data_IF_234333856115
#
_entry.id   IF_234333856115
#
_cell.length_a   1.000
_cell.length_b   1.000
_cell.length_c   1.000
_cell.angle_alpha   90.00
_cell.angle_beta   90.00
_cell.angle_gamma   90.00
#
_symmetry.space_group_name_H-M   'P 1'
#
loop_
_entity.id
_entity.type
_entity.pdbx_description
1 polymer ?
#
# COMPACT_ATOMS: atom_id res chain seq x y z
N UNK A 1 -0.36 2.64 11.57
CA UNK A 1 0.20 2.15 10.04
C UNK A 1 1.67 1.85 10.05
N UNK A 2 1.82 0.54 10.17
CA UNK A 2 3.27 0.32 10.93
C UNK A 2 4.30 0.51 10.37
N UNK A 3 5.52 0.97 10.68
CA UNK A 3 6.78 0.98 9.86
C UNK A 3 7.31 0.03 11.18
N UNK A 4 8.08 -0.98 10.43
CA UNK A 4 8.74 -2.54 10.90
C UNK A 4 9.64 -1.75 11.86
N UNK A 5 9.72 -1.93 12.69
CA UNK A 5 10.93 -1.26 13.88
C UNK A 5 11.61 -2.62 14.09
N UNK A 6 12.99 -2.38 13.82
CA UNK A 6 14.04 -3.67 13.82
C UNK A 6 15.37 -3.40 14.91
N UNK A 7 14.53 -3.22 16.12
CA UNK A 7 15.41 -3.06 16.89
C UNK A 7 15.92 -2.21 17.68
N UNK A 8 16.06 -1.75 19.02
CA UNK A 8 16.06 -0.14 19.98
C UNK A 8 17.27 -0.87 20.73
N UNK A 9 18.09 0.17 20.93
CA UNK A 9 19.77 0.09 21.61
C UNK A 9 19.28 1.37 22.85
N UNK A 10 19.69 0.66 24.30
CA UNK A 10 19.06 2.27 25.38
C UNK A 10 20.40 2.77 24.84
N UNK A 11 19.96 4.14 25.18
CA UNK A 11 20.72 5.29 25.60
C UNK A 11 20.82 6.65 24.60
N UNK A 12 20.58 7.83 25.10
CA UNK A 12 21.47 9.04 24.56
C UNK A 12 20.75 9.51 23.68
N UNK A 13 19.22 10.87 23.39
CA UNK A 13 18.71 11.56 22.65
C UNK A 13 19.23 13.00 22.99
N UNK A 14 19.46 13.60 21.74
CA UNK A 14 20.35 15.02 21.59
C UNK A 14 19.46 15.35 20.05
N UNK A 15 18.35 16.36 19.81
CA UNK A 15 17.90 16.92 18.91
C UNK A 15 18.33 17.56 17.70
N UNK A 16 18.80 17.06 16.73
CA UNK A 16 19.45 17.33 15.65
C UNK A 16 18.43 17.19 14.03
N UNK A 17 18.27 17.95 13.55
CA UNK A 17 17.63 18.07 12.19
C UNK A 17 18.29 17.01 11.10
N UNK A 18 17.56 16.03 10.35
CA UNK A 18 18.45 15.33 9.33
C UNK A 18 17.29 15.75 8.41
N UNK A 19 18.37 15.79 7.47
CA UNK A 19 18.51 16.77 5.62
C UNK A 19 18.77 15.43 5.18
N UNK A 20 18.46 14.91 4.05
CA UNK A 20 18.64 13.85 3.22
C UNK A 20 18.93 14.04 1.68
N UNK A 21 19.93 14.63 1.12
CA UNK A 21 19.83 15.05 -0.10
C UNK A 21 19.60 13.92 -1.60
N UNK A 22 19.13 14.27 -2.27
CA UNK A 22 18.54 13.36 -3.64
C UNK A 22 19.42 13.64 -4.74
N UNK A 23 20.43 12.73 -4.72
CA UNK A 23 21.10 12.45 -6.04
C UNK A 23 22.10 11.47 -5.96
N UNK A 24 21.52 10.40 -6.50
CA UNK A 24 22.22 8.74 -7.02
C UNK A 24 22.39 7.43 -6.42
N UNK A 25 21.28 7.38 -5.52
CA UNK A 25 21.58 6.15 -4.64
C UNK A 25 20.03 5.59 -5.23
N UNK A 26 20.02 5.31 -6.26
CA UNK A 26 18.39 4.33 -6.40
C UNK A 26 18.47 2.75 -7.47
N UNK A 27 19.68 2.46 -7.01
CA UNK A 27 19.74 1.06 -6.90
C UNK A 27 20.70 -0.01 -5.76
N UNK A 28 19.39 -0.58 -5.01
CA UNK A 28 20.27 -1.80 -4.33
C UNK A 28 20.29 -1.10 -2.85
N UNK A 29 19.64 -2.49 -1.70
CA UNK A 29 19.27 -2.90 -0.41
C UNK A 29 18.40 -1.50 0.08
N UNK A 30 17.84 -2.05 1.11
CA UNK A 30 16.65 -1.78 2.09
C UNK A 30 17.54 -0.59 2.48
N UNK A 31 17.29 1.00 2.67
CA UNK A 31 17.93 1.94 3.51
C UNK A 31 17.02 1.91 4.82
N UNK A 32 17.81 1.41 5.62
CA UNK A 32 16.93 1.33 7.25
C UNK A 32 17.05 3.09 7.13
N UNK A 33 15.85 3.24 7.85
CA UNK A 33 15.57 4.85 8.21
C UNK A 33 15.38 4.90 9.50
N UNK A 34 17.74 5.35 9.95
CA UNK A 34 17.37 5.32 11.66
C UNK A 34 16.73 6.17 12.21
N UNK A 35 16.07 5.97 13.18
CA UNK A 35 15.76 7.43 14.28
C UNK A 35 16.61 7.46 15.57
N UNK A 36 17.59 7.94 15.27
CA UNK A 36 18.48 8.02 16.42
C UNK A 36 17.91 8.36 17.41
N UNK A 37 17.20 8.90 18.31
CA UNK A 37 16.35 9.73 19.12
C UNK A 37 15.27 8.41 19.60
N UNK A 38 14.79 8.11 18.94
CA UNK A 38 14.08 7.06 19.22
C UNK A 38 14.85 5.42 19.16
N UNK A 39 15.69 5.44 18.70
CA UNK A 39 16.78 4.47 18.62
C UNK A 39 16.10 3.52 18.03
N UNK A 40 15.28 3.78 16.72
CA UNK A 40 14.54 2.77 15.98
C UNK A 40 14.90 2.43 14.56
N UNK A 41 15.58 1.73 14.61
CA UNK A 41 15.70 1.51 12.47
C UNK A 41 14.27 1.23 12.33
N UNK A 42 14.20 1.78 10.84
CA UNK A 42 13.03 1.94 10.51
C UNK A 42 12.96 1.30 8.86
N UNK A 43 12.20 -0.24 8.45
CA UNK A 43 12.39 -0.22 7.26
C UNK A 43 11.16 0.15 6.38
N UNK A 44 11.72 0.84 5.20
CA UNK A 44 10.15 1.37 4.16
C UNK A 44 8.91 0.35 3.62
N UNK A 45 8.42 0.58 4.30
CA UNK A 45 7.44 -0.59 3.26
C UNK A 45 7.17 0.37 2.04
N UNK A 46 7.70 -0.40 0.66
CA UNK A 46 7.30 -0.23 -0.26
C UNK A 46 5.67 -0.28 -0.79
N UNK A 47 5.46 0.76 -1.51
CA UNK A 47 4.46 1.71 -2.24
C UNK A 47 3.37 2.11 -1.44
N UNK A 48 3.48 2.20 0.13
CA UNK A 48 3.12 2.63 0.97
C UNK A 48 2.60 3.90 0.82
N UNK A 49 3.61 4.93 -0.12
CA UNK A 49 3.36 6.25 0.01
C UNK A 49 1.85 6.53 -1.43
N UNK A 50 1.66 5.13 -1.99
CA UNK A 50 0.51 5.12 -2.90
C UNK A 50 -1.10 5.24 -2.11
N UNK A 51 -0.66 4.46 -1.24
CA UNK A 51 -2.08 4.39 0.00
C UNK A 51 -1.89 5.23 0.80
N UNK A 52 -1.07 5.81 1.20
CA UNK A 52 -0.83 6.93 2.36
C UNK A 52 -1.62 8.27 1.23
N UNK A 53 -1.60 8.93 0.29
CA UNK A 53 -2.26 10.06 -0.91
C UNK A 53 -3.66 10.30 -0.26
N UNK A 54 -4.33 11.06 0.13
CA UNK A 54 -5.57 11.49 0.26
C UNK A 54 -6.57 10.92 0.64
N UNK A 55 -6.26 10.24 2.18
CA UNK A 55 -6.35 9.85 3.08
C UNK A 55 -8.13 10.25 3.48
N UNK A 56 -8.97 8.84 4.14
CA UNK A 56 -10.23 9.71 4.44
C UNK A 56 -10.49 9.31 5.97
N UNK A 57 -11.21 9.95 6.60
CA UNK A 57 -11.69 9.61 8.01
C UNK A 57 -12.60 8.57 8.06
N UNK A 58 -11.62 7.70 9.28
CA UNK A 58 -12.95 6.53 9.83
C UNK A 58 -12.80 6.85 10.83
N UNK A 59 -13.83 5.74 11.98
CA UNK A 59 -14.08 5.57 13.21
C UNK A 59 -13.81 4.16 13.72
N UNK A 60 -12.57 4.08 14.57
CA UNK A 60 -12.07 2.80 15.03
C UNK A 60 -12.77 3.04 16.55
N UNK A 61 -13.94 1.74 16.44
CA UNK A 61 -15.02 1.65 17.57
C UNK A 61 -13.90 0.31 18.50
N UNK A 62 -14.11 0.62 20.03
CA UNK A 62 -13.50 -0.60 20.77
C UNK A 62 -13.77 -0.55 21.97
N UNK A 63 -13.31 -1.28 22.72
CA UNK A 63 -13.84 -1.87 24.22
C UNK A 63 -13.41 -0.48 24.98
N UNK A 64 -12.48 0.23 24.73
CA UNK A 64 -12.21 1.79 25.63
C UNK A 64 -12.74 3.36 24.92
N UNK A 65 -13.41 3.29 23.52
CA UNK A 65 -14.20 3.78 23.33
C UNK A 65 -14.40 4.10 21.61
N UNK A 66 -14.60 5.25 21.15
CA UNK A 66 -14.77 5.27 19.59
C UNK A 66 -13.26 6.20 19.30
N UNK A 67 -12.45 6.04 18.47
CA UNK A 67 -11.00 7.25 17.93
C UNK A 67 -11.48 7.26 16.28
N UNK A 68 -11.59 8.68 15.82
CA UNK A 68 -11.16 9.46 14.58
C UNK A 68 -9.97 8.92 13.64
N UNK A 69 -9.82 7.92 12.94
CA UNK A 69 -8.18 7.64 12.74
C UNK A 69 -8.67 8.03 11.38
N UNK A 70 -7.17 8.83 10.19
CA UNK A 70 -6.88 8.27 9.22
C UNK A 70 -6.68 7.04 8.16
N UNK A 71 -7.36 6.41 7.26
CA UNK A 71 -7.79 5.39 6.61
C UNK A 71 -7.14 5.86 5.02
N UNK A 72 -6.63 5.28 4.74
CA UNK A 72 -6.53 4.71 2.98
C UNK A 72 -7.45 5.25 2.17
N UNK A 73 -7.57 5.59 1.18
CA UNK A 73 -8.97 5.91 0.91
C UNK A 73 -8.98 4.41 -0.30
N UNK A 74 -10.29 4.14 -0.02
CA UNK A 74 -10.62 2.35 -0.26
C UNK A 74 -9.86 1.86 -1.95
N UNK A 75 -9.90 3.11 -2.88
CA UNK A 75 -9.95 2.56 -4.23
C UNK A 75 -8.27 2.64 -4.14
N UNK A 76 -7.20 3.45 -3.12
CA UNK A 76 -6.34 3.18 -3.53
C UNK A 76 -5.39 2.34 -2.85
N UNK A 77 -6.14 1.90 -1.59
CA UNK A 77 -6.15 0.50 -0.34
C UNK A 77 -6.13 -0.56 -1.55
N UNK A 78 -7.25 -0.31 -2.52
CA UNK A 78 -7.56 -1.79 -3.42
C UNK A 78 -6.16 -1.93 -4.34
N UNK A 79 -6.01 -0.85 -4.85
CA UNK A 79 -5.07 -1.17 -6.24
C UNK A 79 -3.47 -1.25 -5.38
N UNK A 80 -3.33 -0.51 -4.25
CA UNK A 80 -1.85 -0.74 -3.26
C UNK A 80 -2.01 -2.46 -3.25
N UNK A 81 -2.60 -2.81 -3.12
CA UNK A 81 -2.99 -4.38 -2.69
C UNK A 81 -2.74 -5.16 -3.75
N UNK A 82 -3.01 -4.70 -5.05
CA UNK A 82 -2.77 -5.39 -6.35
C UNK A 82 -1.01 -5.50 -6.55
N UNK A 83 -0.64 -4.11 -6.54
CA UNK A 83 1.05 -3.68 -6.50
C UNK A 83 1.49 -4.96 -5.22
N UNK A 84 1.39 -5.15 -4.25
CA UNK A 84 2.13 -5.13 -3.38
C UNK A 84 1.83 -6.88 -3.49
N UNK A 85 0.96 -7.74 -4.00
CA UNK A 85 1.06 -8.50 -4.25
C UNK A 85 1.99 -9.19 -5.19
N UNK A 86 2.32 -8.06 -6.71
CA UNK A 86 3.12 -8.40 -7.62
C UNK A 86 4.12 -8.03 -6.90
N UNK A 87 4.83 -7.70 -5.57
CA UNK A 87 5.97 -7.71 -5.30
C UNK A 87 6.85 -8.72 -4.50
N UNK A 88 5.24 -9.22 -3.98
CA UNK A 88 5.79 -10.17 -2.73
C UNK A 88 6.58 -11.67 -3.04
N UNK A 89 7.56 -12.19 -2.63
CA UNK A 89 8.32 -13.03 -3.04
C UNK A 89 7.63 -14.68 -2.81
N UNK A 90 7.95 -15.58 -3.75
CA UNK A 90 6.97 -16.79 -3.63
C UNK A 90 6.64 -17.20 -1.98
N UNK A 91 7.91 -16.96 -0.96
CA UNK A 91 8.15 -17.46 0.23
C UNK A 91 6.60 -16.72 0.92
N UNK A 92 6.42 -15.69 0.82
CA UNK A 92 5.06 -14.87 1.24
C UNK A 92 3.59 -15.33 0.89
N UNK A 93 3.74 -16.04 0.26
CA UNK A 93 2.14 -16.94 -0.90
C UNK A 93 0.91 -16.48 0.01
N UNK A 94 0.80 -16.87 1.20
CA UNK A 94 -0.34 -16.68 2.47
C UNK A 94 -0.51 -15.06 2.50
N UNK A 95 0.50 -14.23 2.76
CA UNK A 95 -0.08 -12.85 2.66
C UNK A 95 -0.11 -12.60 1.22
N UNK A 96 0.43 -12.70 0.43
CA UNK A 96 0.01 -12.34 -0.73
C UNK A 96 -1.94 -12.86 -1.23
N UNK A 97 -1.96 -14.01 -0.72
CA UNK A 97 -3.85 -14.62 -1.31
C UNK A 97 -4.60 -13.44 0.05
N UNK A 98 -4.22 -13.04 0.67
CA UNK A 98 -5.05 -12.28 1.62
C UNK A 98 -4.81 -10.56 1.00
N UNK A 99 -3.64 -10.45 0.51
CA UNK A 99 -3.68 -9.20 -0.49
C UNK A 99 -5.08 -9.07 -1.82
N UNK A 100 -4.73 -10.27 -2.67
CA UNK A 100 -5.76 -10.17 -3.16
C UNK A 100 -7.31 -10.62 -3.12
N UNK A 101 -7.56 -11.30 -1.84
CA UNK A 101 -8.99 -11.14 -1.48
C UNK A 101 -9.23 -9.90 -0.73
N UNK A 102 -8.40 -9.13 -0.06
CA UNK A 102 -8.96 -7.89 -0.07
C UNK A 102 -8.96 -6.79 -1.09
N UNK A 103 -8.35 -7.02 -2.44
CA UNK A 103 -8.61 -6.19 -3.35
C UNK A 103 -10.03 -6.46 -4.28
N UNK A 104 -10.59 -8.33 -4.34
CA UNK A 104 -11.07 -8.33 -4.70
C UNK A 104 -12.22 -7.86 -3.98
N UNK A 105 -12.72 -7.96 -2.70
CA UNK A 105 -13.98 -7.90 -2.16
C UNK A 105 -13.86 -5.92 -2.35
N UNK A 106 -12.99 -5.13 -2.05
CA UNK A 106 -13.04 -3.80 -2.49
C UNK A 106 -13.35 -3.15 -3.97
N UNK A 107 -13.13 -3.78 -5.15
CA UNK A 107 -12.95 -4.26 -6.42
C UNK A 107 -14.45 -4.28 -7.01
N UNK A 108 -15.21 -5.57 -6.38
CA UNK A 108 -16.49 -5.65 -6.24
C UNK A 108 -17.34 -4.41 -5.71
N UNK A 109 -17.21 -4.05 -3.86
CA UNK A 109 -17.61 -3.15 -3.55
C UNK A 109 -18.02 -1.68 -4.75
N UNK A 110 -16.63 -1.44 -5.59
CA UNK A 110 -16.75 -0.03 -6.57
C UNK A 110 -17.76 -0.62 -7.65
N UNK A 111 -17.63 -1.57 -7.91
CA UNK A 111 -18.24 -2.22 -9.48
C UNK A 111 -20.22 -2.44 -9.04
N UNK A 112 -20.45 -2.31 -7.58
CA UNK A 112 -21.59 -2.26 -7.15
C UNK A 112 -22.36 -0.97 -6.70
N UNK A 113 -21.20 -0.33 -6.41
CA UNK A 113 -21.99 1.01 -5.26
C UNK A 113 -21.78 2.34 -6.59
N UNK A 114 -21.71 2.35 -7.76
CA UNK A 114 -21.16 2.94 -9.06
C UNK A 114 -20.23 3.78 -9.03
N UNK A 115 -19.42 3.63 -7.90
CA UNK A 115 -18.21 4.39 -7.72
C UNK A 115 -16.84 4.00 -8.43
N UNK A 116 -16.85 3.38 -9.43
CA UNK A 116 -15.79 2.53 -10.07
C UNK A 116 -15.32 3.75 -10.56
N UNK A 117 -15.81 4.88 -10.81
CA UNK A 117 -14.82 6.73 -11.70
C UNK A 117 -13.76 6.04 -10.59
N UNK A 118 -13.72 5.81 -9.12
CA UNK A 118 -12.84 6.24 -8.25
C UNK A 118 -11.68 5.34 -8.51
N UNK A 119 -12.40 4.21 -8.61
CA UNK A 119 -11.28 3.04 -8.87
C UNK A 119 -10.57 3.15 -9.75
N UNK A 120 -10.71 3.33 -10.80
CA UNK A 120 -10.09 3.80 -12.55
C UNK A 120 -9.50 4.94 -12.09
N UNK A 121 -9.32 5.91 -11.60
CA UNK A 121 -8.64 6.95 -11.19
C UNK A 121 -7.41 6.26 -10.50
N UNK A 122 -7.60 5.90 -9.41
CA UNK A 122 -6.17 5.06 -8.78
C UNK A 122 -5.93 3.64 -9.58
N UNK A 123 -6.26 3.49 -10.36
CA UNK A 123 -5.97 2.21 -11.28
C UNK A 123 -4.74 3.00 -12.32
N UNK A 124 -5.39 4.38 -12.86
CA UNK A 124 -4.68 4.74 -13.96
C UNK A 124 -3.38 5.54 -13.50
N UNK A 125 -3.49 6.05 -12.39
CA UNK A 125 -2.33 6.40 -11.42
C UNK A 125 -1.68 5.33 -11.48
N UNK A 126 -1.88 4.66 -10.96
CA UNK A 126 -0.65 3.55 -10.58
C UNK A 126 0.00 2.83 -12.00
N UNK A 127 -1.15 2.56 -12.91
CA UNK A 127 -0.01 2.30 -14.09
C UNK A 127 1.25 3.41 -14.81
N UNK A 128 0.89 4.40 -14.46
CA UNK A 128 1.25 5.53 -14.96
C UNK A 128 2.36 6.01 -14.09
N UNK A 129 2.47 5.37 -12.62
CA UNK A 129 3.96 5.94 -12.10
C UNK A 129 5.32 4.42 -12.51
N UNK A 130 4.78 3.94 -13.67
CA UNK A 130 6.15 3.78 -14.44
C UNK A 130 5.91 1.67 -14.52
N UNK A 131 7.13 1.45 -15.09
CA UNK A 131 6.79 0.02 -16.19
C UNK A 131 6.82 -0.87 -15.03
N UNK A 132 7.75 -0.63 -14.13
CA UNK A 132 7.61 -1.42 -12.25
C UNK A 132 6.41 -1.45 -12.21
N UNK A 133 5.64 -0.67 -11.59
CA UNK A 133 4.07 -0.41 -10.82
C UNK A 133 3.27 -1.46 -11.64
N UNK A 134 3.12 -0.75 -13.24
CA UNK A 134 2.73 -1.13 -14.56
C UNK A 134 2.60 -2.67 -14.13
N UNK A 135 4.08 -3.20 -13.76
CA UNK A 135 3.78 -4.74 -14.32
C UNK A 135 3.29 -5.66 -13.08
N UNK A 136 3.72 -5.11 -11.46
CA UNK A 136 2.96 -5.46 -10.60
C UNK A 136 1.61 -5.24 -10.50
N UNK A 137 1.15 -4.13 -10.64
CA UNK A 137 -0.66 -3.82 -11.05
C UNK A 137 -1.12 -4.88 -11.92
N UNK A 138 -0.77 -5.33 -12.78
CA UNK A 138 -0.70 -6.16 -13.93
C UNK A 138 -0.94 -7.73 -13.27
N UNK A 139 0.00 -8.04 -12.75
CA UNK A 139 0.05 -9.38 -12.15
C UNK A 139 -1.08 -9.39 -11.02
N UNK A 140 -1.71 -8.29 -10.25
CA UNK A 140 -2.33 -8.25 -9.39
C UNK A 140 -4.03 -8.65 -9.70
N UNK A 141 -3.79 -7.57 -10.94
CA UNK A 141 -5.30 -7.71 -11.77
C UNK A 141 -5.50 -9.21 -12.07
N UNK A 142 -4.16 -10.10 -12.47
CA UNK A 142 -4.65 -11.81 -12.98
C UNK A 142 -4.89 -12.04 -12.11
N UNK A 143 -4.37 -12.05 -10.96
CA UNK A 143 -4.14 -12.96 -10.20
C UNK A 143 -5.84 -12.86 -9.71
N UNK A 144 -5.91 -11.75 -9.22
CA UNK A 144 -7.75 -11.10 -8.91
C UNK A 144 -8.54 -11.95 -10.02
N UNK A 145 -8.62 -11.95 -11.32
CA UNK A 145 -9.71 -12.15 -12.40
C UNK A 145 -9.81 -13.53 -12.47
N UNK A 146 -8.59 -14.30 -11.42
CA UNK A 146 -8.73 -15.75 -11.75
C UNK A 146 -9.66 -16.38 -10.61
N UNK A 147 -9.41 -15.31 -9.13
CA UNK A 147 -10.65 -16.12 -8.63
C UNK A 147 -11.77 -15.28 -8.46
N UNK A 148 -12.15 -14.24 -9.15
CA UNK A 148 -13.07 -13.45 -9.52
C UNK A 148 -13.53 -13.01 -10.83
N UNK A 149 -13.65 -13.74 -11.60
CA UNK A 149 -13.63 -13.85 -13.12
C UNK A 149 -14.36 -12.91 -13.63
N UNK A 150 -15.57 -12.74 -12.75
CA UNK A 150 -17.02 -11.68 -12.56
C UNK A 150 -16.75 -9.92 -13.06
N UNK A 151 -15.44 -10.20 -11.84
CA UNK A 151 -15.09 -8.61 -11.86
C UNK A 151 -14.34 -8.01 -13.03
N UNK A 152 -13.72 -8.25 -13.93
CA UNK A 152 -13.95 -8.48 -15.58
C UNK A 152 -14.42 -7.72 -16.35
N UNK A 153 -15.25 -7.10 -15.92
CA UNK A 153 -16.43 -5.70 -16.50
C UNK A 153 -15.94 -4.71 -16.93
N UNK A 154 -16.06 -4.19 -17.87
CA UNK A 154 -16.07 -2.72 -18.41
C UNK A 154 -16.09 -1.78 -17.57
N UNK A 155 -16.99 -1.63 -16.74
CA UNK A 155 -16.57 -0.53 -15.59
C UNK A 155 -15.54 -0.39 -15.08
N UNK A 156 -14.77 -1.74 -14.20
CA UNK A 156 -13.74 -1.36 -13.96
C UNK A 156 -12.49 -1.69 -14.75
N UNK A 157 -11.15 -1.13 -14.36
CA UNK A 157 -9.68 -1.23 -14.96
C UNK A 157 -9.26 -0.71 -16.13
N UNK A 158 -10.69 0.78 -16.19
CA UNK A 158 -9.87 1.90 -17.61
C UNK A 158 -8.49 2.47 -17.37
N UNK A 159 -8.05 2.36 -18.43
CA UNK A 159 -6.66 2.53 -18.24
C UNK A 159 -6.84 4.23 -19.10
#
# INVERSE_FOLDING_TARGET
MTAVCVNARPDSINFSLVRATAAGWLRRAALWVVLPDLNLGLEPLKFMEFSLQGTTQGCVIGRAGACVVNLPAPERYAVHKLIVYGERPVAERAKAAKDILQATVLAEYFAQSGQARAFNQAWRDALGRGPGWRRRALQGQKALLRLAPELGIPALWKH
#
